data_IF_102705848750
#
_entry.id   IF_102705848750
#
_cell.length_a   1.000
_cell.length_b   1.000
_cell.length_c   1.000
_cell.angle_alpha   90.00
_cell.angle_beta   90.00
_cell.angle_gamma   90.00
#
_symmetry.space_group_name_H-M   'P 1'
#
loop_
_entity.id
_entity.type
_entity.pdbx_description
1 polymer ?
#
# COMPACT_ATOMS: atom_id res chain seq x y z
N UNK A 1 7.45 -10.57 -34.58
CA UNK A 1 6.35 -9.97 -33.94
C UNK A 1 7.20 -9.16 -32.63
N UNK A 2 7.94 -9.81 -31.73
CA UNK A 2 8.29 -8.58 -30.60
C UNK A 2 10.11 -8.01 -31.01
N UNK A 3 10.43 -8.13 -32.16
CA UNK A 3 11.61 -7.44 -32.69
C UNK A 3 11.68 -5.72 -33.10
N UNK A 4 10.33 -5.11 -32.93
CA UNK A 4 10.21 -4.02 -33.06
C UNK A 4 9.62 -3.42 -31.69
N UNK A 5 9.86 -3.83 -30.61
CA UNK A 5 9.46 -3.49 -29.00
C UNK A 5 10.88 -2.62 -28.67
N UNK A 6 10.93 -1.56 -28.90
CA UNK A 6 11.94 -0.73 -28.17
C UNK A 6 11.66 -1.04 -26.28
N UNK A 7 13.36 -1.19 -25.28
CA UNK A 7 12.78 -0.88 -24.54
C UNK A 7 12.25 0.21 -23.76
N UNK A 8 11.70 0.20 -22.60
CA UNK A 8 10.84 1.46 -21.73
C UNK A 8 12.54 1.94 -21.47
N UNK A 9 12.34 3.30 -20.70
CA UNK A 9 13.69 3.67 -20.01
C UNK A 9 13.11 3.27 -18.55
N UNK A 10 14.41 2.99 -18.21
CA UNK A 10 14.73 2.47 -16.86
C UNK A 10 13.90 3.83 -16.05
N UNK A 11 13.44 3.20 -14.84
CA UNK A 11 12.85 4.11 -13.58
C UNK A 11 14.24 4.95 -12.91
N UNK A 12 14.53 5.85 -12.91
CA UNK A 12 15.90 6.08 -12.12
C UNK A 12 15.72 5.78 -10.33
N UNK A 13 14.88 5.19 -10.28
CA UNK A 13 14.83 5.12 -8.90
C UNK A 13 15.20 3.37 -8.63
N UNK A 14 14.83 2.83 -9.57
CA UNK A 14 15.20 1.72 -9.23
C UNK A 14 16.89 0.83 -9.79
N UNK A 15 17.19 1.89 -10.05
CA UNK A 15 19.26 2.30 -10.61
C UNK A 15 19.61 2.14 -9.60
N UNK A 16 19.31 3.24 -8.55
CA UNK A 16 19.89 3.73 -7.11
C UNK A 16 19.61 2.10 -6.32
N UNK A 17 18.40 1.38 -6.15
CA UNK A 17 18.54 0.21 -5.41
C UNK A 17 19.40 -0.78 -5.88
N UNK A 18 20.35 -0.46 -7.26
CA UNK A 18 20.85 -1.46 -8.35
C UNK A 18 22.27 -1.63 -7.59
N UNK A 19 22.50 -0.07 -7.48
CA UNK A 19 23.74 0.53 -6.83
C UNK A 19 24.33 0.07 -5.61
N UNK A 20 23.19 0.89 -4.70
CA UNK A 20 22.79 0.63 -3.21
C UNK A 20 23.43 -1.26 -3.25
N UNK A 21 23.24 -2.14 -3.74
CA UNK A 21 23.12 -2.95 -3.77
C UNK A 21 24.76 -3.92 -3.45
N UNK A 22 25.27 -3.61 -5.20
CA UNK A 22 26.25 -3.88 -5.60
C UNK A 22 27.55 -2.74 -4.61
N UNK A 23 27.38 -2.06 -4.02
CA UNK A 23 28.10 -1.52 -3.27
C UNK A 23 28.99 -1.98 -1.94
N UNK A 24 29.69 -2.70 -1.99
CA UNK A 24 30.66 -3.97 -0.59
C UNK A 24 30.81 -3.02 0.57
N UNK A 25 30.50 -1.46 0.46
CA UNK A 25 30.72 -0.68 1.75
C UNK A 25 29.80 -1.57 3.17
N UNK A 26 30.42 -1.86 4.03
CA UNK A 26 29.65 -2.27 4.92
C UNK A 26 28.95 -1.38 5.76
N UNK A 27 28.81 -0.05 5.93
CA UNK A 27 28.28 0.99 6.13
C UNK A 27 27.83 2.06 5.03
N UNK A 28 27.08 1.36 4.42
CA UNK A 28 26.33 2.02 3.52
C UNK A 28 24.89 2.60 3.57
N UNK A 29 24.60 3.52 3.22
CA UNK A 29 22.98 3.71 3.86
C UNK A 29 21.79 4.23 2.57
N UNK A 30 21.18 3.78 2.27
CA UNK A 30 20.11 4.02 1.65
C UNK A 30 19.02 4.74 2.13
N UNK A 31 18.56 6.27 1.08
CA UNK A 31 18.61 7.29 0.98
C UNK A 31 17.28 7.29 0.19
N UNK A 32 17.13 5.95 -0.95
CA UNK A 32 16.16 6.15 -2.29
C UNK A 32 15.24 5.39 -2.27
N UNK A 33 14.71 4.86 -1.11
CA UNK A 33 13.47 4.33 -1.15
C UNK A 33 12.69 4.74 0.11
N UNK A 34 11.59 5.28 -0.20
CA UNK A 34 10.97 6.31 0.66
C UNK A 34 9.41 4.69 1.34
N UNK A 35 10.24 4.09 2.02
CA UNK A 35 9.52 3.19 3.41
C UNK A 35 10.28 3.78 4.60
N UNK A 36 9.68 3.48 5.53
CA UNK A 36 9.95 3.18 6.91
C UNK A 36 10.93 2.29 7.16
N UNK A 37 11.77 2.73 7.85
CA UNK A 37 13.15 1.78 8.56
C UNK A 37 12.90 1.71 10.30
N UNK A 38 13.00 1.33 10.93
CA UNK A 38 13.27 1.95 12.70
C UNK A 38 15.22 1.70 12.36
N UNK A 39 15.18 1.76 13.70
CA UNK A 39 16.90 1.76 14.07
C UNK A 39 17.64 0.94 13.64
N UNK A 40 17.19 -0.66 13.10
CA UNK A 40 18.08 -1.12 12.89
C UNK A 40 18.24 -1.11 11.38
N UNK A 41 17.57 -0.22 10.93
CA UNK A 41 17.45 -0.09 9.06
C UNK A 41 16.30 -1.36 8.66
N UNK A 42 15.61 -1.54 9.25
CA UNK A 42 14.70 -2.80 8.52
C UNK A 42 13.06 -1.89 8.54
N UNK A 43 12.28 -2.73 7.86
CA UNK A 43 10.95 -2.46 7.68
C UNK A 43 9.97 -3.14 8.30
N UNK A 44 9.47 -2.74 9.21
CA UNK A 44 9.20 -3.31 10.59
C UNK A 44 8.06 -3.72 10.19
N UNK A 45 6.81 -5.09 10.82
CA UNK A 45 5.74 -5.13 10.54
C UNK A 45 4.86 -4.33 12.25
N UNK A 46 4.28 -3.66 11.89
CA UNK A 46 3.47 -3.35 13.27
C UNK A 46 2.66 -4.12 14.21
N UNK A 47 2.74 -4.39 15.35
CA UNK A 47 2.26 -5.88 16.16
C UNK A 47 0.87 -5.56 16.06
N UNK A 48 0.03 -4.43 15.84
CA UNK A 48 -1.45 -4.22 15.81
C UNK A 48 -1.54 -5.39 14.14
N UNK A 49 -1.03 -4.99 13.03
CA UNK A 49 -0.50 -5.84 12.07
C UNK A 49 -0.70 -7.16 11.82
N UNK A 50 0.15 -7.27 12.67
CA UNK A 50 0.61 -9.12 13.22
C UNK A 50 -0.67 -9.69 13.55
N UNK A 51 -1.30 -9.22 14.90
CA UNK A 51 -2.44 -9.58 15.36
C UNK A 51 -3.85 -9.48 14.71
N UNK A 52 -3.56 -8.52 13.40
CA UNK A 52 -5.29 -8.37 12.61
C UNK A 52 -4.65 -9.53 11.93
N UNK A 53 -3.47 -10.21 11.19
CA UNK A 53 -3.42 -10.87 10.16
C UNK A 53 -3.71 -12.37 10.88
N UNK A 54 -3.26 -12.62 11.92
CA UNK A 54 -3.46 -14.06 13.19
C UNK A 54 -5.26 -13.87 12.89
N UNK A 55 -5.85 -13.12 13.55
CA UNK A 55 -7.29 -13.27 13.16
C UNK A 55 -7.85 -13.16 12.23
N UNK A 56 -7.64 -12.71 11.24
CA UNK A 56 -8.43 -12.88 9.90
C UNK A 56 -7.97 -14.14 9.43
N UNK A 57 -6.39 -14.77 9.47
CA UNK A 57 -6.44 -16.35 9.21
C UNK A 57 -7.37 -17.11 10.10
N UNK A 58 -7.41 -17.06 10.91
CA UNK A 58 -8.15 -17.68 12.22
C UNK A 58 -9.71 -17.67 11.97
N UNK A 59 -9.94 -16.54 11.14
CA UNK A 59 -11.55 -16.49 11.14
C UNK A 59 -11.84 -16.42 9.71
N UNK A 60 -11.71 -16.55 9.04
CA UNK A 60 -11.63 -16.43 6.99
C UNK A 60 -12.32 -17.40 7.05
N UNK A 61 -13.67 -17.50 6.26
CA UNK A 61 -14.27 -18.78 5.57
C UNK A 61 -14.36 -18.59 4.35
N UNK A 62 -14.13 -17.69 3.77
CA UNK A 62 -14.09 -17.57 1.85
C UNK A 62 -12.78 -16.63 1.76
N UNK A 63 -12.84 -16.91 0.26
CA UNK A 63 -11.76 -16.00 -0.56
C UNK A 63 -12.87 -16.05 -1.98
N UNK A 64 -13.84 -15.86 -1.84
CA UNK A 64 -14.59 -15.20 -3.02
C UNK A 64 -14.31 -13.51 -3.19
N UNK A 65 -15.05 -13.05 -4.38
CA UNK A 65 -15.22 -11.93 -4.42
C UNK A 65 -15.82 -10.92 -3.70
N UNK A 66 -15.68 -9.96 -3.47
CA UNK A 66 -15.61 -9.09 -3.12
C UNK A 66 -16.67 -7.76 -3.53
N UNK A 67 -17.38 -7.00 -3.40
CA UNK A 67 -18.55 -6.49 -4.36
C UNK A 67 -16.91 -4.98 -4.58
N UNK A 68 -17.79 -4.54 -6.24
CA UNK A 68 -16.55 -3.99 -7.25
C UNK A 68 -16.23 -2.84 -6.57
N UNK A 69 -16.51 -2.40 -5.09
CA UNK A 69 -16.20 -0.91 -4.50
C UNK A 69 -15.55 -1.82 -3.25
N UNK A 70 -15.61 -2.75 -3.03
CA UNK A 70 -14.55 -3.46 -1.66
C UNK A 70 -15.37 -4.07 -0.60
N UNK A 71 -15.16 -3.89 0.55
CA UNK A 71 -16.05 -4.52 2.03
C UNK A 71 -16.12 -3.17 2.55
N UNK A 72 -17.77 -3.23 2.78
CA UNK A 72 -18.41 -2.09 3.11
C UNK A 72 -18.18 -2.22 4.96
N UNK A 73 -17.01 -2.57 5.12
CA UNK A 73 -16.63 -2.68 6.39
C UNK A 73 -15.08 -1.37 6.82
N UNK A 74 -14.55 -1.98 5.59
CA UNK A 74 -13.45 -1.33 5.06
C UNK A 74 -13.21 -0.14 4.79
N UNK A 75 -14.56 0.19 3.70
CA UNK A 75 -15.04 1.54 2.70
C UNK A 75 -15.01 2.51 4.30
N UNK A 76 -16.03 2.21 5.11
CA UNK A 76 -16.51 3.03 6.44
C UNK A 76 -15.58 3.43 7.34
N UNK A 77 -14.34 2.08 7.47
CA UNK A 77 -13.24 2.56 8.21
C UNK A 77 -12.30 3.85 7.79
N UNK A 78 -11.87 3.37 6.42
CA UNK A 78 -11.47 4.26 5.40
C UNK A 78 -11.49 5.52 5.61
N UNK A 79 -13.22 6.01 5.53
CA UNK A 79 -14.24 7.51 5.68
C UNK A 79 -13.73 7.98 6.99
N UNK A 80 -14.13 7.01 8.18
CA UNK A 80 -13.88 7.75 9.72
C UNK A 80 -11.95 7.94 9.32
N UNK A 81 -11.59 7.73 9.16
CA UNK A 81 -9.48 7.75 9.64
C UNK A 81 -9.80 8.87 8.48
N UNK A 82 -10.08 9.11 7.54
CA UNK A 82 -9.84 10.16 6.77
C UNK A 82 -10.40 11.65 6.85
N UNK A 83 -11.87 11.19 7.24
CA UNK A 83 -12.48 12.93 7.54
C UNK A 83 -12.68 12.78 9.68
N UNK A 84 -12.73 11.89 9.80
CA UNK A 84 -12.78 11.62 11.18
C UNK A 84 -14.12 11.34 11.45
N UNK A 85 -14.24 10.67 12.86
CA UNK A 85 -15.67 9.97 13.19
C UNK A 85 -16.52 10.53 13.66
N UNK A 86 -17.66 10.36 12.45
CA UNK A 86 -19.21 11.54 13.33
C UNK A 86 -18.72 12.75 11.86
N UNK A 87 -17.50 13.40 11.52
CA UNK A 87 -17.92 14.16 10.53
C UNK A 87 -19.05 14.43 9.48
N UNK A 88 -19.33 15.78 9.31
CA UNK A 88 -20.73 16.21 9.01
C UNK A 88 -20.54 15.33 7.07
N UNK A 89 -19.68 14.94 6.50
CA UNK A 89 -19.91 14.74 5.09
C UNK A 89 -19.82 13.32 5.22
N UNK A 90 -19.81 12.45 6.32
CA UNK A 90 -20.01 11.45 6.54
C UNK A 90 -21.40 10.94 7.08
N UNK A 91 -22.07 11.58 7.93
CA UNK A 91 -23.61 11.39 8.77
C UNK A 91 -24.39 12.19 7.55
N UNK A 92 -24.33 12.97 6.34
CA UNK A 92 -24.97 13.63 5.37
C UNK A 92 -24.66 12.80 4.33
N UNK A 93 -24.00 11.74 4.13
CA UNK A 93 -23.99 10.67 3.57
C UNK A 93 -23.49 11.90 1.84
N UNK A 94 -22.51 12.60 2.04
CA UNK A 94 -22.07 13.39 0.99
C UNK A 94 -20.69 12.61 0.17
N UNK A 95 -20.07 11.88 1.27
CA UNK A 95 -19.07 10.93 0.53
C UNK A 95 -18.97 9.69 0.07
N UNK A 96 -18.42 9.49 -0.98
CA UNK A 96 -18.40 7.90 -1.83
C UNK A 96 -16.56 7.35 -1.27
N UNK A 97 -16.97 6.26 -0.94
CA UNK A 97 -15.45 5.21 -0.54
C UNK A 97 -15.57 4.65 -1.63
N UNK A 98 -14.22 3.64 -2.14
CA UNK A 98 -13.94 2.28 -3.02
C UNK A 98 -12.78 2.04 -2.48
N UNK A 99 -12.56 0.65 -2.86
CA UNK A 99 -11.27 0.18 -2.46
C UNK A 99 -10.47 -0.42 -3.53
N UNK A 100 -9.41 0.40 -3.47
CA UNK A 100 -8.51 0.39 -4.89
C UNK A 100 -7.13 -0.39 -4.55
N UNK A 101 -6.25 -0.87 -5.05
CA UNK A 101 -4.96 -1.74 -4.93
C UNK A 101 -3.77 -0.08 -4.34
N UNK A 102 -3.62 -0.16 -3.40
CA UNK A 102 -3.05 1.22 -3.12
C UNK A 102 -3.73 2.67 -3.46
N UNK A 103 -2.18 3.88 -3.36
CA UNK A 103 -2.88 5.07 -3.85
C UNK A 103 -2.63 4.99 -5.27
N UNK A 104 -1.75 4.40 -5.73
CA UNK A 104 -1.48 4.80 -7.32
C UNK A 104 -3.13 4.24 -7.84
N UNK A 105 -3.37 2.65 -7.48
CA UNK A 105 -4.54 2.62 -8.02
C UNK A 105 -6.28 3.30 -8.11
N UNK A 106 -5.85 4.13 -6.78
CA UNK A 106 -6.76 5.47 -6.30
C UNK A 106 -6.93 6.03 -7.18
N UNK A 107 -5.82 7.07 -7.77
CA UNK A 107 -5.54 7.79 -8.68
C UNK A 107 -5.93 7.53 -10.38
N UNK A 108 -5.83 6.67 -10.24
CA UNK A 108 -5.74 5.64 -11.72
C UNK A 108 -7.78 5.67 -11.81
N UNK A 109 -8.17 5.46 -10.95
CA UNK A 109 -9.75 4.88 -10.65
C UNK A 109 -10.81 6.52 -10.64
N UNK A 110 -10.07 7.26 -10.08
CA UNK A 110 -10.59 9.07 -9.79
C UNK A 110 -10.81 10.15 -11.34
#
# INVERSE_FOLDING_TARGET
MLQSIQPAPADPILGLTEAFRADPNPQKINLSVGVYQDATGKTPVLESIREAGQRVLARQQSKSYLPIDGSPAYTKAVGELVFGAGHEVLTSGRSATSHTPGGTGALRVA
#
